data_IF_542858769140
#
_entry.id   IF_542858769140
#
_cell.length_a   1.000
_cell.length_b   1.000
_cell.length_c   1.000
_cell.angle_alpha   90.00
_cell.angle_beta   90.00
_cell.angle_gamma   90.00
#
_symmetry.space_group_name_H-M   'P 1'
#
loop_
_entity.id
_entity.type
_entity.pdbx_description
1 polymer ?
#
# COMPACT_ATOMS: atom_id res chain seq x y z
N UNK A 1 -37.95 5.44 -53.98
CA UNK A 1 -36.33 5.03 -53.01
C UNK A 1 -36.12 5.42 -51.39
N UNK A 2 -36.67 4.76 -50.36
CA UNK A 2 -36.26 5.40 -49.12
C UNK A 2 -35.46 4.56 -48.64
N UNK A 3 -34.19 5.72 -48.86
CA UNK A 3 -32.98 5.32 -47.50
C UNK A 3 -33.04 4.86 -46.05
N UNK A 4 -32.69 3.29 -46.24
CA UNK A 4 -32.98 2.18 -44.69
C UNK A 4 -31.72 3.44 -43.86
N UNK A 5 -31.89 3.61 -42.82
CA UNK A 5 -30.76 4.25 -41.81
C UNK A 5 -30.23 3.32 -41.57
N UNK A 6 -28.74 3.71 -41.98
CA UNK A 6 -27.29 2.67 -41.79
C UNK A 6 -26.89 2.86 -40.13
N UNK A 7 -27.02 1.64 -39.51
CA UNK A 7 -27.22 1.69 -38.33
C UNK A 7 -25.32 1.99 -38.11
N UNK A 8 -25.24 2.76 -37.10
CA UNK A 8 -23.26 3.18 -36.80
C UNK A 8 -22.70 1.92 -36.44
N UNK A 9 -21.58 2.28 -37.37
CA UNK A 9 -20.72 1.35 -37.17
C UNK A 9 -20.40 0.49 -35.90
N UNK A 10 -21.10 -0.46 -35.12
CA UNK A 10 -20.84 -1.29 -34.17
C UNK A 10 -19.26 -2.16 -34.52
N UNK A 11 -18.51 -1.29 -34.43
CA UNK A 11 -17.10 -1.56 -34.03
C UNK A 11 -16.72 -3.09 -33.19
N UNK A 12 -16.13 -3.71 -33.68
CA UNK A 12 -15.65 -4.74 -32.94
C UNK A 12 -16.10 -5.17 -31.36
N UNK A 13 -17.22 -5.97 -31.43
CA UNK A 13 -17.66 -6.14 -29.89
C UNK A 13 -16.97 -6.79 -28.72
N UNK A 14 -15.88 -6.17 -28.13
CA UNK A 14 -15.02 -6.03 -27.04
C UNK A 14 -15.51 -7.31 -26.35
N UNK A 15 -15.20 -8.81 -26.51
CA UNK A 15 -15.70 -10.15 -25.75
C UNK A 15 -16.07 -9.28 -24.07
N UNK A 16 -15.08 -8.73 -23.63
CA UNK A 16 -15.37 -7.89 -22.09
C UNK A 16 -16.61 -7.65 -21.83
N UNK A 17 -16.76 -6.71 -22.98
CA UNK A 17 -18.35 -5.93 -23.17
C UNK A 17 -19.15 -7.08 -23.21
N UNK A 18 -19.51 -7.87 -24.01
CA UNK A 18 -20.25 -9.11 -24.23
C UNK A 18 -20.44 -9.62 -22.67
N UNK A 19 -19.46 -10.36 -22.29
CA UNK A 19 -19.34 -10.97 -20.79
C UNK A 19 -19.77 -9.99 -19.87
N UNK A 20 -19.69 -8.53 -19.76
CA UNK A 20 -20.39 -7.54 -18.76
C UNK A 20 -21.72 -7.24 -18.82
N UNK A 21 -22.72 -7.40 -20.11
CA UNK A 21 -23.52 -7.29 -20.13
C UNK A 21 -24.64 -8.70 -20.05
N UNK A 22 -23.82 -9.32 -20.57
CA UNK A 22 -24.08 -10.98 -19.96
C UNK A 22 -24.80 -11.06 -18.56
N UNK A 23 -23.52 -10.95 -17.55
CA UNK A 23 -23.47 -11.16 -15.97
C UNK A 23 -24.48 -9.56 -15.14
N UNK A 24 -24.51 -8.49 -16.16
CA UNK A 24 -25.63 -7.53 -15.80
C UNK A 24 -26.92 -7.92 -15.39
N UNK A 25 -27.38 -8.87 -16.83
CA UNK A 25 -28.03 -9.50 -17.19
C UNK A 25 -28.61 -10.20 -16.20
N UNK A 26 -27.85 -11.71 -15.87
CA UNK A 26 -27.90 -12.34 -14.83
C UNK A 26 -28.39 -12.25 -13.82
N UNK A 27 -27.80 -11.38 -13.02
CA UNK A 27 -27.81 -10.40 -11.76
C UNK A 27 -29.28 -9.22 -11.77
N UNK A 28 -29.93 -8.97 -12.86
CA UNK A 28 -31.32 -7.98 -12.64
C UNK A 28 -30.82 -6.78 -12.79
N UNK A 29 -29.98 -6.40 -13.40
CA UNK A 29 -29.57 -5.40 -13.26
C UNK A 29 -29.93 -4.48 -14.77
N UNK A 30 -31.41 -3.68 -15.50
CA UNK A 30 -31.67 -3.15 -15.88
C UNK A 30 -31.07 -1.89 -17.22
N UNK A 31 -30.89 -2.75 -17.86
CA UNK A 31 -30.18 -1.85 -19.18
C UNK A 31 -30.38 -0.98 -19.28
N UNK A 32 -31.64 -0.01 -18.95
CA UNK A 32 -31.37 1.38 -18.38
C UNK A 32 -30.90 2.59 -17.21
N UNK A 33 -29.89 1.21 -16.24
CA UNK A 33 -29.33 1.64 -15.37
C UNK A 33 -28.04 2.00 -15.82
N UNK A 34 -27.39 1.96 -16.76
CA UNK A 34 -26.35 1.47 -17.43
C UNK A 34 -26.03 1.85 -19.19
N UNK A 35 -25.12 2.81 -19.49
CA UNK A 35 -24.19 3.14 -20.93
C UNK A 35 -23.04 2.18 -21.43
N UNK A 36 -22.95 1.39 -22.39
CA UNK A 36 -21.42 0.82 -22.83
C UNK A 36 -21.07 1.96 -24.44
N UNK A 37 -20.05 2.34 -24.31
CA UNK A 37 -20.12 3.04 -25.71
C UNK A 37 -19.84 4.76 -26.50
N UNK A 38 -21.22 4.89 -25.50
CA UNK A 38 -22.18 6.43 -25.47
C UNK A 38 -21.97 6.83 -23.81
N UNK A 39 -22.05 8.33 -23.71
CA UNK A 39 -22.08 8.94 -22.32
C UNK A 39 -23.58 8.59 -22.40
N UNK A 40 -23.81 8.12 -20.94
CA UNK A 40 -25.39 8.32 -20.58
C UNK A 40 -25.90 9.84 -20.40
N UNK A 41 -26.84 10.03 -20.53
CA UNK A 41 -27.26 11.50 -20.18
C UNK A 41 -27.54 11.53 -18.52
N UNK A 42 -27.57 10.41 -17.52
CA UNK A 42 -27.75 10.16 -16.46
C UNK A 42 -27.53 8.75 -16.40
N UNK A 43 -26.37 8.62 -15.22
CA UNK A 43 -26.11 6.96 -15.11
C UNK A 43 -25.06 6.58 -15.59
N UNK A 44 -24.15 5.39 -14.58
CA UNK A 44 -22.85 4.79 -14.86
C UNK A 44 -22.95 4.76 -16.80
N UNK A 45 -21.79 5.32 -17.25
CA UNK A 45 -21.21 4.92 -18.70
C UNK A 45 -19.77 4.38 -18.87
N UNK A 46 -19.63 3.60 -19.38
CA UNK A 46 -18.77 2.81 -19.91
C UNK A 46 -17.74 3.14 -20.91
N UNK A 47 -16.86 4.06 -21.94
CA UNK A 47 -16.82 4.67 -22.77
C UNK A 47 -15.12 3.99 -23.31
N UNK A 48 -15.23 4.43 -24.75
CA UNK A 48 -14.41 3.90 -25.11
C UNK A 48 -13.60 5.44 -25.60
N UNK A 49 -11.95 5.82 -25.41
CA UNK A 49 -11.44 6.78 -25.16
C UNK A 49 -10.03 6.54 -25.63
N UNK A 50 -9.50 7.58 -26.27
CA UNK A 50 -8.18 7.68 -27.31
C UNK A 50 -7.00 6.73 -26.52
N UNK A 51 -6.90 6.64 -25.07
CA UNK A 51 -6.24 6.09 -24.26
C UNK A 51 -6.61 4.66 -23.84
N UNK A 52 -7.87 4.19 -23.89
CA UNK A 52 -8.58 3.21 -23.78
C UNK A 52 -9.65 2.89 -22.88
N UNK A 53 -10.28 2.80 -21.99
CA UNK A 53 -11.66 2.71 -21.37
C UNK A 53 -11.92 3.87 -20.31
N UNK A 54 -13.17 4.57 -20.16
CA UNK A 54 -13.16 5.23 -19.00
C UNK A 54 -14.64 4.76 -18.51
N UNK A 55 -14.92 4.56 -17.57
CA UNK A 55 -15.88 4.31 -16.72
C UNK A 55 -16.21 5.36 -15.53
N UNK A 56 -17.29 5.98 -15.52
CA UNK A 56 -18.08 6.89 -14.89
C UNK A 56 -19.05 7.18 -14.39
N UNK A 57 -19.73 8.21 -13.86
CA UNK A 57 -21.35 8.74 -12.96
C UNK A 57 -21.67 9.60 -14.09
N UNK A 58 -22.86 9.62 -14.90
CA UNK A 58 -23.20 10.76 -15.36
C UNK A 58 -24.22 11.41 -14.46
N UNK A 59 -24.35 12.80 -13.93
CA UNK A 59 -25.57 13.56 -13.70
C UNK A 59 -25.08 15.05 -14.06
N UNK A 60 -25.64 15.38 -15.02
CA UNK A 60 -25.20 16.59 -16.24
C UNK A 60 -23.80 16.95 -17.04
N UNK A 61 -23.21 16.36 -16.08
CA UNK A 61 -21.66 16.33 -15.41
C UNK A 61 -20.73 14.88 -15.23
N UNK A 62 -19.91 14.61 -16.08
CA UNK A 62 -19.05 13.35 -15.54
C UNK A 62 -18.44 13.56 -14.09
N UNK A 63 -18.59 12.52 -13.13
CA UNK A 63 -18.52 12.36 -11.78
C UNK A 63 -17.17 11.18 -11.60
N UNK A 64 -16.21 11.39 -11.16
CA UNK A 64 -15.52 10.65 -10.73
C UNK A 64 -14.97 9.39 -12.17
N UNK A 65 -13.68 10.11 -12.96
CA UNK A 65 -14.06 9.01 -14.29
C UNK A 65 -12.35 8.12 -13.91
N UNK A 66 -13.18 6.84 -13.85
CA UNK A 66 -11.84 5.82 -13.94
C UNK A 66 -11.58 5.90 -15.26
N UNK A 67 -9.93 5.65 -15.63
CA UNK A 67 -9.77 5.66 -16.85
C UNK A 67 -8.86 3.72 -16.63
N UNK A 68 -8.73 3.05 -17.61
CA UNK A 68 -8.75 1.64 -18.24
C UNK A 68 -7.66 1.74 -19.34
N UNK A 69 -6.43 1.04 -19.00
CA UNK A 69 -5.76 0.92 -20.52
C UNK A 69 -6.87 -0.75 -21.56
N UNK A 70 -7.29 -1.28 -20.74
CA UNK A 70 -7.93 -2.57 -20.99
C UNK A 70 -9.61 -2.59 -21.10
N UNK A 71 -9.95 -3.77 -21.62
CA UNK A 71 -11.65 -3.08 -21.30
C UNK A 71 -12.41 -4.33 -20.19
N UNK A 72 -11.60 -5.51 -20.15
CA UNK A 72 -11.88 -6.28 -19.10
C UNK A 72 -11.47 -5.54 -17.73
N UNK A 73 -10.72 -4.98 -17.44
CA UNK A 73 -10.44 -4.18 -15.98
C UNK A 73 -11.67 -2.62 -15.73
N UNK A 74 -12.08 -2.14 -17.22
CA UNK A 74 -13.07 -0.73 -17.03
C UNK A 74 -14.56 -2.19 -16.89
N UNK A 75 -15.19 -3.19 -17.26
CA UNK A 75 -16.13 -3.98 -17.35
C UNK A 75 -15.78 -4.55 -15.75
N UNK A 76 -15.35 -5.01 -15.16
CA UNK A 76 -15.10 -5.50 -13.79
C UNK A 76 -15.01 -4.39 -13.07
N UNK A 77 -14.74 -3.29 -13.04
CA UNK A 77 -14.91 -1.88 -12.33
C UNK A 77 -16.77 -1.24 -12.35
N UNK A 78 -16.82 -1.26 -13.75
CA UNK A 78 -18.36 -0.90 -13.83
C UNK A 78 -19.21 -1.40 -13.15
N UNK A 79 -18.96 -3.10 -13.29
CA UNK A 79 -19.71 -4.31 -12.60
C UNK A 79 -19.45 -3.97 -11.24
N UNK A 80 -18.44 -3.80 -10.43
CA UNK A 80 -18.53 -3.53 -9.37
C UNK A 80 -19.44 -2.08 -8.64
N UNK A 81 -19.15 -1.38 -9.46
CA UNK A 81 -19.50 0.16 -9.06
C UNK A 81 -21.42 0.14 -9.43
N UNK A 82 -21.95 -0.79 -10.06
CA UNK A 82 -23.14 -1.01 -10.80
C UNK A 82 -24.17 -1.59 -9.53
N UNK A 83 -23.18 -2.52 -9.23
CA UNK A 83 -23.98 -3.69 -7.92
C UNK A 83 -23.49 -3.35 -6.44
N UNK A 84 -22.88 -2.34 -6.19
CA UNK A 84 -22.61 -1.67 -5.08
C UNK A 84 -22.91 0.06 -4.73
N UNK A 85 -22.69 0.61 -5.84
CA UNK A 85 -23.57 1.57 -5.76
C UNK A 85 -24.51 2.50 -7.45
N UNK A 86 -25.51 1.57 -6.96
CA UNK A 86 -26.04 1.92 -8.70
C UNK A 86 -26.75 3.10 -8.97
N UNK A 87 -26.38 4.02 -7.99
CA UNK A 87 -27.15 5.64 -8.11
C UNK A 87 -25.97 6.22 -7.81
N UNK A 88 -24.73 6.15 -8.56
CA UNK A 88 -23.53 7.32 -8.51
C UNK A 88 -23.46 7.44 -6.95
N UNK A 89 -24.15 7.14 -5.95
CA UNK A 89 -23.50 7.86 -4.50
C UNK A 89 -22.37 7.29 -4.15
N UNK A 90 -21.54 7.74 -4.17
CA UNK A 90 -19.84 7.66 -3.51
C UNK A 90 -20.26 8.96 -2.65
N UNK A 91 -20.41 8.47 -1.43
CA UNK A 91 -20.22 8.80 0.43
C UNK A 91 -18.64 9.41 -0.03
N UNK A 92 -18.30 10.28 -0.44
CA UNK A 92 -16.81 10.33 -0.34
C UNK A 92 -16.00 10.12 1.53
N UNK A 93 -14.67 9.73 0.93
CA UNK A 93 -14.29 9.22 2.49
C UNK A 93 -14.19 10.81 3.06
N UNK A 94 -14.79 11.19 4.25
CA UNK A 94 -14.08 12.56 4.73
C UNK A 94 -13.13 12.88 4.81
N UNK A 95 -12.40 13.56 4.09
CA UNK A 95 -11.32 14.60 4.10
C UNK A 95 -11.37 15.33 5.51
N UNK A 96 -10.61 15.17 6.92
CA UNK A 96 -10.69 16.17 7.58
C UNK A 96 -10.35 17.21 6.55
N UNK A 97 -11.26 18.83 6.61
CA UNK A 97 -11.42 19.77 5.81
C UNK A 97 -10.97 20.62 7.04
N UNK A 98 -9.21 20.53 6.56
CA UNK A 98 -8.66 21.92 7.06
C UNK A 98 -9.02 23.34 6.17
N UNK A 99 -10.24 23.92 7.27
CA UNK A 99 -10.82 24.71 7.10
C UNK A 99 -9.48 26.10 6.47
N UNK A 100 -9.94 26.55 5.77
CA UNK A 100 -8.57 27.97 5.18
C UNK A 100 -9.51 28.62 4.87
N UNK A 101 -10.01 29.27 5.80
CA UNK A 101 -10.36 31.12 5.85
C UNK A 101 -10.48 31.34 6.97
N UNK A 102 -10.49 31.60 8.35
CA UNK A 102 -10.17 33.00 8.45
C UNK A 102 -9.14 33.69 9.37
N UNK A 103 -8.25 34.43 8.39
CA UNK A 103 -6.93 35.39 8.79
C UNK A 103 -7.52 36.45 9.50
N UNK A 104 -7.82 36.84 11.30
CA UNK A 104 -7.95 38.27 11.23
C UNK A 104 -6.47 38.82 11.14
N UNK A 105 -6.64 39.93 10.09
CA UNK A 105 -5.87 40.96 9.65
C UNK A 105 -5.72 41.98 11.20
N UNK A 106 -4.52 41.60 12.06
CA UNK A 106 -4.19 42.89 12.93
C UNK A 106 -3.33 43.48 12.34
N UNK A 107 -3.49 44.69 12.38
CA UNK A 107 -3.23 46.15 11.84
C UNK A 107 -1.47 46.53 11.84
N UNK A 108 -0.80 46.89 10.62
CA UNK A 108 0.91 47.02 10.33
C UNK A 108 0.91 48.02 12.00
N UNK A 109 2.25 47.56 12.10
CA UNK A 109 3.27 48.45 12.58
C UNK A 109 4.50 48.52 12.20
N UNK A 110 5.20 49.35 11.65
CA UNK A 110 6.56 49.78 10.92
C UNK A 110 7.88 49.45 11.74
N UNK A 111 8.84 49.17 11.14
CA UNK A 111 10.09 48.93 12.40
C UNK A 111 10.85 50.34 12.79
N UNK A 112 11.19 50.42 14.21
CA UNK A 112 11.63 51.63 14.46
C UNK A 112 13.11 51.19 15.07
N UNK A 113 14.49 51.73 14.58
CA UNK A 113 16.22 51.44 14.82
C UNK A 113 16.13 51.74 16.23
N UNK A 114 17.43 51.94 16.79
CA UNK A 114 18.09 51.99 18.31
C UNK A 114 18.59 53.09 18.34
N UNK A 115 18.82 53.44 19.77
CA UNK A 115 19.42 54.15 19.83
C UNK A 115 20.66 54.04 21.80
N UNK A 116 21.39 53.76 21.60
CA UNK A 116 22.76 53.51 22.54
C UNK A 116 22.90 54.52 24.07
N UNK A 117 23.54 53.73 24.88
CA UNK A 117 24.42 54.26 25.83
C UNK A 117 24.12 53.63 27.49
N UNK A 118 24.71 53.18 28.14
CA UNK A 118 26.34 54.07 28.66
C UNK A 118 27.19 53.18 29.51
N UNK A 119 28.52 52.90 29.85
CA UNK A 119 29.17 52.13 30.54
C UNK A 119 29.45 52.78 32.08
N UNK A 120 29.96 52.04 33.37
CA UNK A 120 30.94 52.49 33.66
C UNK A 120 32.37 51.55 33.59
N UNK A 121 33.14 52.04 33.00
CA UNK A 121 35.06 52.13 33.37
C UNK A 121 35.40 51.17 34.80
N UNK A 122 36.35 50.26 34.17
CA UNK A 122 37.96 50.36 34.59
C UNK A 122 38.06 49.79 35.69
N UNK A 123 39.14 48.32 35.69
CA UNK A 123 40.37 48.22 36.00
C UNK A 123 40.88 48.30 37.67
N UNK A 124 41.59 46.98 37.97
CA UNK A 124 43.08 46.83 37.67
C UNK A 124 43.43 45.51 38.70
N UNK A 125 44.35 44.68 38.48
CA UNK A 125 45.28 44.00 39.48
C UNK A 125 44.47 42.42 39.83
N UNK A 126 45.65 41.52 39.59
CA UNK A 126 46.60 41.21 39.97
C UNK A 126 46.26 40.58 40.86
N UNK A 127 47.30 38.95 40.99
CA UNK A 127 47.56 38.19 42.20
C UNK A 127 46.44 36.63 42.21
N UNK A 128 47.14 35.68 42.22
CA UNK A 128 47.89 34.99 43.37
C UNK A 128 47.16 34.30 44.52
N UNK A 129 47.56 32.66 44.42
CA UNK A 129 46.82 32.19 45.47
C UNK A 129 45.83 31.57 45.94
N UNK A 130 45.77 29.77 45.45
CA UNK A 130 44.97 28.81 46.21
C UNK A 130 45.30 29.03 47.94
N UNK A 131 44.83 28.48 48.85
CA UNK A 131 43.99 27.29 48.78
C UNK A 131 42.60 26.93 49.62
N UNK A 132 41.72 25.80 49.45
CA UNK A 132 40.67 25.27 50.54
C UNK A 132 40.87 25.95 51.75
N UNK A 133 39.98 25.48 52.88
CA UNK A 133 38.79 24.49 52.71
C UNK A 133 36.81 25.19 53.22
N UNK A 134 36.48 24.17 53.56
CA UNK A 134 35.17 23.51 53.91
C UNK A 134 33.80 23.40 53.19
N UNK A 135 33.23 22.45 52.37
CA UNK A 135 32.33 22.14 52.53
C UNK A 135 31.83 20.80 53.03
N UNK A 136 30.53 20.48 53.89
CA UNK A 136 30.32 19.39 54.57
C UNK A 136 28.99 19.00 53.54
N UNK A 137 28.60 17.55 53.82
CA UNK A 137 28.98 15.97 52.81
C UNK A 137 27.75 15.97 52.29
N UNK A 138 28.08 15.16 50.80
CA UNK A 138 27.05 14.06 50.16
C UNK A 138 25.91 13.90 50.83
N UNK A 139 24.64 14.03 49.79
CA UNK A 139 23.58 13.35 50.26
C UNK A 139 23.39 12.09 48.93
N UNK A 140 23.61 10.95 48.67
CA UNK A 140 23.03 9.94 47.39
C UNK A 140 21.90 10.72 47.38
N UNK A 141 21.26 10.38 46.12
CA UNK A 141 20.09 10.40 45.32
C UNK A 141 19.11 8.93 45.52
N UNK A 142 18.52 8.51 46.04
CA UNK A 142 17.86 7.01 46.46
C UNK A 142 17.23 6.62 44.93
N UNK A 143 17.78 5.33 44.66
CA UNK A 143 17.23 4.91 43.24
C UNK A 143 15.57 4.24 43.00
N UNK A 144 15.14 4.62 42.05
CA UNK A 144 13.90 4.79 41.76
C UNK A 144 13.55 2.98 41.46
N UNK A 145 12.43 2.61 42.08
CA UNK A 145 12.22 1.56 42.50
C UNK A 145 11.30 0.82 40.89
N UNK A 146 11.96 -0.39 40.75
CA UNK A 146 11.24 -0.55 39.23
C UNK A 146 9.60 -1.05 38.93
N UNK A 147 9.10 -1.01 37.94
CA UNK A 147 7.79 -1.45 38.24
C UNK A 147 7.23 -2.62 38.19
N UNK A 148 6.01 -2.91 39.34
CA UNK A 148 5.18 -4.44 39.88
C UNK A 148 4.73 -5.18 38.36
N UNK A 149 5.29 -6.30 38.68
CA UNK A 149 4.51 -7.35 37.59
C UNK A 149 3.42 -7.69 37.11
N UNK A 150 3.54 -7.85 35.46
CA UNK A 150 1.93 -7.87 35.20
C UNK A 150 1.08 -9.27 35.47
N UNK A 151 -0.20 -9.33 35.82
CA UNK A 151 -0.86 -10.16 36.25
C UNK A 151 -0.68 -11.53 34.67
N UNK A 152 -0.73 -12.72 35.29
CA UNK A 152 -0.60 -13.53 34.53
C UNK A 152 -1.55 -13.45 33.39
N UNK A 153 -1.28 -14.38 32.13
CA UNK A 153 -1.94 -14.26 30.77
C UNK A 153 -2.77 -15.82 31.64
N UNK A 154 -4.42 -16.10 31.44
CA UNK A 154 -4.92 -16.73 30.95
C UNK A 154 -5.00 -17.70 30.07
N UNK A 155 -3.92 -19.31 30.10
CA UNK A 155 -3.39 -19.63 28.98
C UNK A 155 -5.35 -20.29 28.03
N UNK A 156 -5.46 -19.99 26.99
CA UNK A 156 -6.40 -21.10 26.30
C UNK A 156 -6.56 -22.54 26.32
N UNK A 157 -6.99 -23.12 26.42
CA UNK A 157 -7.29 -24.78 26.31
C UNK A 157 -6.62 -25.58 25.38
N UNK A 158 -5.75 -26.39 25.55
CA UNK A 158 -5.34 -27.10 24.36
C UNK A 158 -6.39 -27.79 23.03
N UNK A 159 -6.47 -27.06 21.61
CA UNK A 159 -6.99 -27.64 20.71
C UNK A 159 -6.18 -29.12 20.36
N UNK A 160 -7.06 -30.17 20.31
CA UNK A 160 -7.22 -31.54 19.99
C UNK A 160 -5.97 -31.59 19.14
N UNK A 161 -4.98 -32.46 19.16
CA UNK A 161 -3.89 -32.93 17.68
C UNK A 161 -5.13 -34.00 17.42
N UNK A 162 -4.91 -33.67 15.61
CA UNK A 162 -5.23 -34.85 15.16
C UNK A 162 -4.41 -35.38 14.07
N UNK A 163 -4.29 -36.61 13.63
CA UNK A 163 -2.57 -37.43 13.14
C UNK A 163 -2.34 -37.23 11.75
N UNK A 164 -1.37 -36.64 11.08
CA UNK A 164 -0.62 -36.83 10.47
C UNK A 164 -0.73 -38.47 9.60
N UNK A 165 -0.86 -37.91 8.23
CA UNK A 165 -0.70 -39.18 6.96
C UNK A 165 -0.99 -38.50 5.72
N UNK A 166 -0.45 -39.22 4.62
CA UNK A 166 1.19 -38.59 4.45
C UNK A 166 1.20 -38.01 2.66
N UNK A 167 2.18 -37.81 2.38
CA UNK A 167 3.07 -36.91 0.84
C UNK A 167 2.65 -38.15 0.07
N UNK A 168 2.13 -37.72 -1.78
CA UNK A 168 2.92 -38.38 -2.45
C UNK A 168 3.96 -37.21 -2.91
N UNK A 169 4.59 -38.34 -3.95
CA UNK A 169 5.94 -37.72 -4.85
C UNK A 169 5.22 -37.34 -5.85
N UNK A 170 6.46 -36.81 -6.49
CA UNK A 170 6.63 -36.50 -7.99
C UNK A 170 5.69 -36.62 -8.97
N UNK A 171 5.42 -35.79 -10.01
CA UNK A 171 5.45 -35.96 -11.74
C UNK A 171 5.76 -34.81 -11.99
N UNK A 172 6.43 -34.48 -12.57
CA UNK A 172 6.24 -33.67 -14.30
C UNK A 172 5.68 -32.10 -14.49
N UNK A 173 6.38 -31.42 -14.91
CA UNK A 173 6.04 -29.77 -15.88
C UNK A 173 4.62 -29.97 -16.37
N UNK A 174 3.87 -29.43 -16.66
CA UNK A 174 3.09 -28.59 -17.75
C UNK A 174 2.69 -27.36 -17.93
N UNK A 175 3.72 -26.55 -18.80
CA UNK A 175 3.45 -25.35 -18.95
C UNK A 175 2.10 -25.28 -19.63
N UNK A 176 1.07 -24.42 -18.83
CA UNK A 176 -0.34 -23.88 -19.85
C UNK A 176 -0.70 -22.81 -19.01
N UNK A 177 -1.20 -21.94 -19.71
CA UNK A 177 -1.77 -20.67 -19.70
C UNK A 177 -3.78 -20.90 -18.87
N UNK A 178 -4.47 -20.13 -18.11
CA UNK A 178 -5.24 -19.71 -17.84
C UNK A 178 -6.16 -19.35 -16.46
N UNK A 179 -6.85 -18.26 -16.67
CA UNK A 179 -7.35 -18.05 -15.34
C UNK A 179 -8.54 -19.18 -14.97
N UNK A 180 -8.52 -19.73 -13.53
CA UNK A 180 -9.43 -20.27 -12.72
C UNK A 180 -8.71 -20.58 -11.34
N UNK A 181 -8.86 -19.90 -10.11
CA UNK A 181 -9.03 -20.59 -8.95
C UNK A 181 -7.23 -21.26 -8.43
N UNK A 182 -6.67 -20.24 -9.14
CA UNK A 182 -5.03 -20.62 -8.45
C UNK A 182 -4.81 -20.61 -7.24
N UNK A 183 -5.01 -21.25 -6.13
CA UNK A 183 -4.49 -21.25 -5.06
C UNK A 183 -2.94 -21.78 -5.03
N UNK A 184 -2.31 -20.46 -4.81
CA UNK A 184 -1.02 -20.74 -4.69
C UNK A 184 -0.79 -21.05 -3.19
N UNK A 185 0.34 -21.88 -3.56
CA UNK A 185 1.41 -22.74 -2.19
C UNK A 185 1.38 -21.43 -1.01
N UNK A 186 2.12 -20.32 -1.36
CA UNK A 186 2.11 -18.98 -0.53
C UNK A 186 1.41 -18.30 -0.51
N UNK A 187 0.54 -17.91 0.55
CA UNK A 187 -0.27 -16.60 0.88
C UNK A 187 0.10 -15.99 1.27
N UNK A 188 -0.42 -14.45 1.53
CA UNK A 188 -0.39 -13.46 1.66
C UNK A 188 -0.79 -13.09 3.50
N UNK A 189 0.23 -13.06 4.41
CA UNK A 189 0.17 -13.26 5.93
C UNK A 189 -0.96 -11.65 5.83
N UNK A 190 -1.44 -12.04 7.16
CA UNK A 190 -2.75 -10.71 7.76
C UNK A 190 -2.21 -9.53 7.74
N UNK A 191 -2.79 -8.43 6.91
CA UNK A 191 -2.12 -7.03 6.34
C UNK A 191 -1.29 -6.77 5.49
N UNK A 192 -0.82 -7.83 4.92
CA UNK A 192 -0.43 -7.93 3.19
C UNK A 192 -1.68 -7.38 2.21
N UNK A 193 -1.09 -7.07 1.46
CA UNK A 193 -1.76 -6.90 0.02
C UNK A 193 -2.45 -8.41 -0.54
N UNK A 194 -3.20 -8.22 -1.01
CA UNK A 194 -4.27 -9.60 -1.70
C UNK A 194 -2.68 -9.91 -3.18
N UNK A 195 -2.84 -11.29 -3.74
CA UNK A 195 -2.36 -11.65 -4.51
C UNK A 195 -2.83 -11.28 -5.78
N UNK A 196 -4.22 -10.48 -6.18
CA UNK A 196 -4.16 -10.23 -7.19
C UNK A 196 -3.66 -8.62 -7.68
N UNK A 197 -2.67 -8.12 -6.88
CA UNK A 197 -2.22 -6.60 -6.92
C UNK A 197 -0.42 -7.18 -7.60
N UNK A 198 -0.08 -8.43 -7.97
CA UNK A 198 1.20 -8.84 -8.88
C UNK A 198 0.20 -10.02 -9.76
N UNK A 199 1.00 -9.43 -11.21
CA UNK A 199 1.07 -10.58 -12.32
C UNK A 199 1.97 -11.55 -12.59
N UNK A 200 2.00 -12.08 -13.55
CA UNK A 200 3.29 -13.34 -13.40
C UNK A 200 3.44 -14.13 -12.68
N UNK A 201 2.75 -14.00 -11.84
CA UNK A 201 3.01 -14.71 -10.58
C UNK A 201 3.76 -16.51 -10.79
N UNK A 202 4.55 -16.90 -10.54
CA UNK A 202 4.92 -18.07 -10.33
C UNK A 202 6.15 -18.88 -8.48
N UNK A 203 6.03 -19.90 -8.52
CA UNK A 203 7.11 -19.90 -7.54
C UNK A 203 8.74 -20.07 -8.14
N UNK A 204 9.46 -19.89 -7.50
CA UNK A 204 10.52 -19.45 -7.60
C UNK A 204 11.72 -19.64 -6.63
N UNK A 205 12.37 -20.35 -6.30
CA UNK A 205 13.43 -20.36 -5.90
C UNK A 205 14.70 -19.16 -5.44
N UNK A 206 14.21 -18.16 -4.49
CA UNK A 206 15.60 -17.27 -3.94
C UNK A 206 17.01 -17.89 -3.42
N UNK A 207 17.90 -17.53 -4.49
CA UNK A 207 19.02 -17.81 -3.63
C UNK A 207 20.03 -17.33 -2.58
N UNK A 208 20.95 -18.14 -2.05
CA UNK A 208 21.52 -17.64 -0.95
C UNK A 208 22.32 -16.63 -1.77
N UNK A 209 22.16 -15.17 -0.50
CA UNK A 209 23.02 -13.81 -1.07
C UNK A 209 21.96 -12.79 -1.54
N UNK A 210 20.80 -13.71 -2.43
CA UNK A 210 19.47 -12.33 -2.72
C UNK A 210 19.38 -11.44 -1.50
N UNK A 211 19.21 -10.27 -1.96
CA UNK A 211 18.74 -9.11 -1.05
C UNK A 211 16.78 -8.89 -1.42
N UNK A 212 16.47 -8.68 -0.17
CA UNK A 212 15.26 -8.01 -0.49
C UNK A 212 14.73 -7.20 0.71
N UNK A 213 13.86 -6.26 0.41
CA UNK A 213 13.58 -5.57 1.31
C UNK A 213 11.81 -5.23 1.43
N UNK A 214 11.68 -3.92 2.70
CA UNK A 214 10.20 -4.05 3.22
C UNK A 214 10.08 -2.73 3.64
N UNK A 215 8.56 -2.20 3.89
CA UNK A 215 8.26 -1.31 4.35
C UNK A 215 7.09 -2.11 5.34
N UNK A 216 6.98 -2.00 6.75
CA UNK A 216 6.77 -2.99 7.37
C UNK A 216 7.16 -3.76 8.35
N UNK A 217 6.20 -3.92 9.39
CA UNK A 217 7.12 -4.81 10.13
C UNK A 217 7.03 -6.66 10.16
N UNK A 218 7.78 -7.21 10.98
CA UNK A 218 8.17 -8.24 11.01
C UNK A 218 7.06 -9.39 10.50
N UNK A 219 6.07 -9.25 11.26
CA UNK A 219 4.87 -10.25 10.97
C UNK A 219 4.26 -10.24 9.75
N UNK A 220 4.99 -9.31 8.78
CA UNK A 220 4.25 -9.88 7.46
C UNK A 220 5.17 -10.95 6.72
N UNK A 221 5.00 -11.27 5.12
CA UNK A 221 6.09 -11.85 4.28
C UNK A 221 5.95 -11.76 3.42
N UNK A 222 5.32 -10.12 2.57
CA UNK A 222 5.97 -9.99 1.28
C UNK A 222 7.07 -9.14 1.67
N UNK A 223 7.83 -9.00 0.47
CA UNK A 223 9.28 -8.48 0.21
C UNK A 223 9.28 -8.02 -1.10
N UNK A 224 10.29 -7.09 -1.55
CA UNK A 224 9.98 -7.17 -2.64
C UNK A 224 12.23 -6.73 -2.71
N UNK A 225 12.13 -7.16 -4.22
CA UNK A 225 13.76 -6.99 -4.56
C UNK A 225 14.31 -5.56 -3.82
N UNK A 226 15.50 -5.56 -2.96
CA UNK A 226 16.09 -4.45 -2.24
C UNK A 226 16.57 -3.61 -3.32
N UNK A 227 16.07 -2.00 -2.80
CA UNK A 227 16.34 -0.89 -3.88
C UNK A 227 15.25 -0.62 -4.31
N UNK A 228 13.88 -1.18 -4.57
CA UNK A 228 13.01 -1.10 -5.63
C UNK A 228 12.70 0.01 -5.00
N UNK A 229 12.21 1.20 -5.92
CA UNK A 229 11.45 2.24 -5.30
C UNK A 229 9.85 2.18 -5.35
N UNK A 230 9.79 2.70 -4.05
CA UNK A 230 7.97 2.65 -3.60
C UNK A 230 7.17 2.87 -4.51
N UNK A 231 7.20 3.69 -5.21
CA UNK A 231 6.66 3.49 -6.48
C UNK A 231 6.35 2.61 -7.49
N UNK A 232 7.45 1.58 -7.54
CA UNK A 232 7.24 0.34 -8.58
C UNK A 232 6.84 -0.45 -7.56
N UNK A 233 6.10 -0.32 -6.20
CA UNK A 233 5.63 -1.42 -5.18
C UNK A 233 4.33 -1.36 -5.50
N UNK A 234 3.81 -0.48 -6.13
CA UNK A 234 1.69 -0.06 -6.02
C UNK A 234 1.38 -0.20 -4.43
N UNK A 235 2.13 -0.14 -3.80
CA UNK A 235 1.56 -0.29 -2.08
C UNK A 235 0.96 0.87 -1.72
N UNK A 236 -0.18 0.51 -0.69
CA UNK A 236 -0.84 2.00 -0.16
C UNK A 236 0.08 3.34 0.17
N UNK A 237 -0.10 4.30 -0.38
CA UNK A 237 0.96 5.19 0.18
C UNK A 237 1.53 5.76 1.38
N UNK A 238 0.34 6.02 2.25
CA UNK A 238 0.72 5.54 3.52
C UNK A 238 1.55 4.74 4.71
N UNK A 239 1.95 3.91 3.77
CA UNK A 239 3.16 2.51 4.08
C UNK A 239 4.56 3.27 3.74
N UNK A 240 4.79 4.60 3.27
CA UNK A 240 6.08 5.12 3.05
C UNK A 240 6.51 5.03 4.14
N UNK A 241 5.66 5.39 5.37
CA UNK A 241 6.41 5.68 6.77
C UNK A 241 6.12 4.65 7.30
N UNK A 242 6.45 3.55 7.29
CA UNK A 242 6.32 2.07 7.43
C UNK A 242 7.95 1.56 8.16
N UNK A 243 8.12 1.05 8.84
CA UNK A 243 9.53 1.24 9.37
C UNK A 243 10.27 0.09 8.26
N UNK A 244 11.72 0.76 7.41
CA UNK A 244 12.15 0.21 6.32
C UNK A 244 13.46 -0.81 7.10
N UNK A 245 13.57 -1.91 6.10
CA UNK A 245 14.30 -3.42 6.63
C UNK A 245 14.66 -3.70 5.31
N UNK A 246 15.99 -3.92 5.48
CA UNK A 246 16.37 -5.08 4.50
C UNK A 246 16.61 -6.07 4.53
N UNK A 247 16.97 -6.90 4.36
CA UNK A 247 17.21 -8.67 4.34
C UNK A 247 17.98 -9.26 3.25
N UNK A 248 18.92 -10.25 4.07
CA UNK A 248 19.70 -11.40 2.90
C UNK A 248 19.24 -12.52 3.40
N UNK A 249 18.93 -13.14 2.19
CA UNK A 249 18.74 -15.37 2.35
C UNK A 249 20.13 -15.84 2.90
N UNK A 250 19.87 -16.13 3.59
CA UNK A 250 21.39 -16.95 4.51
C UNK A 250 21.58 -18.49 3.67
N UNK A 251 19.89 -18.97 3.34
CA UNK A 251 19.54 -20.53 2.25
C UNK A 251 18.61 -20.35 1.57
N UNK A 252 18.55 -21.06 0.19
CA UNK A 252 17.46 -21.12 -0.86
C UNK A 252 16.65 -21.14 -0.08
N UNK A 253 15.51 -19.90 -0.43
CA UNK A 253 13.75 -20.28 -0.16
C UNK A 253 12.82 -20.40 -0.86
N UNK A 254 12.07 -20.90 -0.79
CA UNK A 254 10.93 -21.18 -2.37
C UNK A 254 9.87 -20.22 -1.45
N UNK A 255 9.65 -18.99 -2.98
CA UNK A 255 9.19 -18.09 -2.73
C UNK A 255 7.94 -17.80 -3.89
N UNK A 256 6.78 -17.02 -3.76
CA UNK A 256 5.57 -16.53 -4.36
C UNK A 256 6.27 -15.20 -5.66
N UNK A 257 7.01 -15.89 -6.76
CA UNK A 257 7.57 -14.45 -7.36
C UNK A 257 6.21 -13.55 -7.89
N UNK A 258 6.30 -12.55 -8.07
CA UNK A 258 5.58 -11.83 -8.98
C UNK A 258 6.12 -10.27 -9.09
N UNK A 259 5.07 -9.68 -10.36
CA UNK A 259 5.64 -8.03 -10.72
C UNK A 259 4.26 -7.42 -10.28
N UNK A 260 4.30 -6.17 -9.38
CA UNK A 260 3.42 -5.31 -8.52
C UNK A 260 2.93 -4.71 -9.97
N UNK A 261 1.47 -5.01 -10.16
CA UNK A 261 0.83 -4.03 -11.26
C UNK A 261 0.69 -2.72 -10.48
N UNK A 262 0.37 -1.92 -11.80
CA UNK A 262 -0.11 -0.52 -11.63
C UNK A 262 -1.33 0.03 -10.62
N UNK A 263 -1.23 0.32 -9.27
CA UNK A 263 -2.18 0.44 -8.58
C UNK A 263 -2.16 1.57 -7.55
N UNK A 264 -2.99 2.62 -6.71
CA UNK A 264 -2.74 3.78 -5.96
C UNK A 264 -2.10 4.87 -6.23
N UNK A 265 -2.49 4.92 -7.93
CA UNK A 265 -1.79 6.14 -8.61
C UNK A 265 0.09 5.99 -8.44
N UNK A 266 0.56 4.81 -8.27
CA UNK A 266 1.60 4.28 -9.02
C UNK A 266 1.91 2.93 -9.93
N UNK A 267 3.00 3.95 -11.13
CA UNK A 267 3.51 2.88 -12.15
C UNK A 267 3.54 1.37 -11.78
N UNK A 268 3.99 0.67 -10.94
CA UNK A 268 3.94 -0.52 -10.46
C UNK A 268 5.10 -1.45 -10.94
N UNK A 269 5.20 -2.06 -11.21
CA UNK A 269 6.70 -3.16 -11.74
C UNK A 269 8.01 -3.75 -11.36
N UNK A 270 7.69 -3.69 -9.86
CA UNK A 270 8.89 -3.92 -9.17
C UNK A 270 8.62 -5.62 -8.84
N UNK A 271 9.65 -6.43 -8.39
CA UNK A 271 9.96 -7.58 -8.25
C UNK A 271 9.49 -7.80 -7.09
N UNK A 272 8.34 -8.41 -6.73
CA UNK A 272 7.55 -8.35 -5.61
C UNK A 272 8.13 -10.36 -5.20
N UNK A 273 8.49 -10.85 -3.72
CA UNK A 273 8.13 -11.83 -3.17
C UNK A 273 7.51 -12.21 -2.02
N UNK A 274 6.63 -12.88 -2.19
CA UNK A 274 5.79 -13.74 -0.76
C UNK A 274 6.90 -15.10 -0.48
N UNK A 275 7.06 -14.57 0.79
CA UNK A 275 8.02 -15.86 1.37
C UNK A 275 6.97 -16.53 2.06
N UNK A 276 7.81 -17.98 2.49
CA UNK A 276 6.62 -19.17 2.85
C UNK A 276 6.10 -18.74 4.22
N UNK A 277 7.23 -18.04 5.15
CA UNK A 277 6.82 -17.47 6.14
C UNK A 277 6.54 -16.00 6.89
N UNK A 278 6.43 -15.68 7.88
CA UNK A 278 6.28 -14.52 8.78
C UNK A 278 8.10 -14.12 8.78
N UNK A 279 8.51 -12.26 8.38
CA UNK A 279 9.79 -12.19 8.45
C UNK A 279 10.30 -12.72 9.70
N UNK A 280 10.26 -12.44 10.60
CA UNK A 280 10.04 -12.93 12.22
C UNK A 280 10.67 -14.02 12.29
N UNK A 281 9.71 -15.05 11.36
CA UNK A 281 9.92 -16.82 11.73
C UNK A 281 11.49 -17.13 11.18
N UNK A 282 11.20 -16.16 9.83
CA UNK A 282 12.91 -16.79 9.13
C UNK A 282 13.98 -15.49 9.54
N UNK A 283 14.02 -14.60 10.19
CA UNK A 283 14.93 -14.51 11.29
C UNK A 283 15.43 -15.18 12.02
N UNK A 284 14.00 -15.91 12.59
CA UNK A 284 14.11 -16.84 14.12
C UNK A 284 15.20 -18.29 13.67
N UNK A 285 14.75 -19.05 12.38
CA UNK A 285 15.09 -20.02 11.69
C UNK A 285 16.93 -19.55 10.93
N UNK A 286 17.06 -18.52 11.04
CA UNK A 286 17.99 -18.05 10.25
C UNK A 286 18.23 -18.19 8.47
N UNK A 287 17.07 -18.47 8.40
CA UNK A 287 16.84 -18.28 6.82
C UNK A 287 17.04 -17.22 6.38
N UNK A 288 16.79 -15.94 6.52
CA UNK A 288 17.29 -14.61 6.36
C UNK A 288 17.82 -13.77 8.03
N UNK A 289 18.74 -13.14 6.97
CA UNK A 289 19.69 -12.37 8.18
C UNK A 289 18.81 -10.81 8.15
N UNK A 290 18.77 -10.00 8.86
CA UNK A 290 18.34 -8.32 8.72
C UNK A 290 20.42 -7.81 8.57
N UNK A 291 20.15 -6.74 7.33
CA UNK A 291 20.84 -5.71 7.31
C UNK A 291 20.74 -4.24 7.56
N UNK A 292 22.02 -3.49 8.02
CA UNK A 292 21.73 -2.00 7.58
C UNK A 292 20.70 -1.73 6.39
N UNK A 293 19.98 -1.39 6.88
CA UNK A 293 18.77 -0.63 5.62
C UNK A 293 19.30 0.47 4.90
N UNK A 294 19.89 1.53 5.53
CA UNK A 294 20.00 2.51 4.47
C UNK A 294 19.09 3.50 4.17
N UNK A 295 19.28 3.94 3.55
CA UNK A 295 18.08 5.50 3.07
C UNK A 295 16.77 4.64 1.87
N UNK A 296 15.80 5.06 2.72
CA UNK A 296 14.91 3.98 1.97
C UNK A 296 14.18 4.55 0.61
N UNK A 297 14.69 3.50 -0.31
CA UNK A 297 14.23 3.83 -1.78
C UNK A 297 12.94 4.99 -2.09
N UNK A 298 12.89 6.02 -1.88
CA UNK A 298 10.97 6.35 -2.02
C UNK A 298 10.77 7.32 -3.34
N UNK A 299 11.79 7.62 -4.19
CA UNK A 299 11.79 8.42 -5.19
C UNK A 299 12.06 7.48 -6.50
#
# INVERSE_FOLDING_TARGET
MLARPVAPPSGPTEPALDNLRAKLSDLGVPDAAYRIGEPAEHGWSLEKVDDGWRVGWYDETLTSPAVFGDADDAAAFMLGKLLLSPGGRITPPARPEMDATEVPRTPAQEPSEPPRHDLPQRALSDRLDEPDPAGPPTMLAPPVAPPPPAPPRREPPPRRVEPAAPAPAVATASAASGGGNQQWPIQPLPGEPPLTLFRGKEMRELPAGSELDRFGGPNGNLTYAAGTPFEERSLVPEWVNRPYHVYRVQRPIEALAGVAIPWFNQPGGGAAYLLPASIEDLLASGDLIELDPGEPPID
#
